data_IF_143477807099
#
_entry.id   IF_143477807099
#
_cell.length_a   1.000
_cell.length_b   1.000
_cell.length_c   1.000
_cell.angle_alpha   90.00
_cell.angle_beta   90.00
_cell.angle_gamma   90.00
#
_symmetry.space_group_name_H-M   'P 1'
#
loop_
_entity.id
_entity.type
_entity.pdbx_description
1 polymer ?
#
# COMPACT_ATOMS: atom_id res chain seq x y z
N UNK A 1 28.20 17.56 -29.32
CA UNK A 1 27.53 16.15 -28.71
C UNK A 1 26.53 16.48 -27.93
N UNK A 2 25.42 15.78 -28.56
CA UNK A 2 23.83 16.06 -28.32
C UNK A 2 23.65 15.33 -26.68
N UNK A 3 23.58 15.80 -25.52
CA UNK A 3 23.23 15.51 -24.53
C UNK A 3 21.86 14.50 -24.12
N UNK A 4 21.72 13.64 -24.70
CA UNK A 4 20.53 12.72 -24.45
C UNK A 4 19.97 13.10 -22.61
N UNK A 5 18.82 13.49 -22.44
CA UNK A 5 18.07 14.13 -21.15
C UNK A 5 17.07 12.71 -21.66
N UNK A 6 17.13 11.69 -20.54
CA UNK A 6 15.75 11.19 -20.58
C UNK A 6 14.73 11.92 -20.02
N UNK A 7 13.64 12.10 -21.14
CA UNK A 7 12.63 12.99 -20.86
C UNK A 7 11.31 11.77 -20.58
N UNK A 8 10.59 12.11 -19.16
CA UNK A 8 9.31 11.90 -18.66
C UNK A 8 8.63 11.22 -19.69
N UNK A 9 7.70 10.73 -20.47
CA UNK A 9 6.55 10.66 -21.03
C UNK A 9 5.45 11.11 -20.73
N UNK A 10 5.21 11.89 -19.51
CA UNK A 10 4.11 12.46 -19.33
C UNK A 10 4.15 14.00 -18.75
N UNK A 11 4.93 14.39 -18.80
CA UNK A 11 5.07 16.07 -18.88
C UNK A 11 6.42 16.56 -19.50
N UNK A 12 7.12 15.89 -20.08
CA UNK A 12 8.25 16.70 -21.31
C UNK A 12 9.55 17.28 -20.35
N UNK A 13 9.24 17.25 -19.65
CA UNK A 13 10.44 18.04 -18.58
C UNK A 13 11.64 17.00 -18.59
N UNK A 14 12.96 17.71 -18.57
CA UNK A 14 14.13 16.79 -18.55
C UNK A 14 14.19 16.85 -17.10
N UNK A 15 13.58 15.33 -16.04
CA UNK A 15 14.22 15.06 -14.74
C UNK A 15 15.49 15.79 -14.25
N UNK A 16 15.30 17.11 -13.73
CA UNK A 16 16.58 17.31 -13.30
C UNK A 16 16.86 16.41 -11.56
N UNK A 17 18.13 16.03 -10.93
CA UNK A 17 18.57 15.82 -9.98
C UNK A 17 17.48 16.18 -8.91
N UNK A 18 17.26 17.07 -9.05
CA UNK A 18 16.26 17.93 -7.75
C UNK A 18 15.09 16.95 -7.76
N UNK A 19 14.20 16.38 -8.57
CA UNK A 19 13.03 15.98 -8.47
C UNK A 19 13.66 14.57 -8.08
N UNK A 20 14.41 13.90 -8.22
CA UNK A 20 15.09 12.21 -7.84
C UNK A 20 14.87 12.49 -6.64
N UNK A 21 15.85 13.82 -5.71
CA UNK A 21 15.96 14.57 -4.38
C UNK A 21 14.72 14.42 -3.59
N UNK A 22 14.14 14.93 -4.69
CA UNK A 22 12.77 15.22 -3.73
C UNK A 22 11.88 14.32 -3.78
N UNK A 23 11.34 13.19 -4.44
CA UNK A 23 10.99 11.91 -4.39
C UNK A 23 11.51 11.38 -3.18
N UNK A 24 13.06 10.62 -3.21
CA UNK A 24 13.60 10.14 -1.71
C UNK A 24 13.11 11.47 -0.58
N UNK A 25 13.31 12.37 -0.70
CA UNK A 25 13.45 13.27 0.67
C UNK A 25 11.75 13.17 0.70
N UNK A 26 10.86 13.42 0.12
CA UNK A 26 8.93 13.22 0.92
C UNK A 26 8.56 12.77 -0.41
N UNK A 27 8.21 11.92 -1.04
CA UNK A 27 6.95 11.16 -1.50
C UNK A 27 7.22 9.67 -1.52
N UNK A 28 8.52 9.22 -1.60
CA UNK A 28 8.88 7.74 -1.62
C UNK A 28 8.46 7.01 -0.35
N UNK A 29 7.78 5.90 -0.66
CA UNK A 29 6.83 5.33 0.45
C UNK A 29 8.00 3.64 0.96
N UNK A 30 9.00 3.73 0.35
CA UNK A 30 10.30 2.79 0.70
C UNK A 30 11.10 3.22 2.17
N UNK A 31 11.24 2.39 2.92
CA UNK A 31 12.20 2.52 3.85
C UNK A 31 13.26 2.99 3.47
N UNK A 32 14.00 4.06 4.02
CA UNK A 32 15.31 4.48 3.58
C UNK A 32 16.47 3.04 3.21
N UNK A 33 16.59 1.89 4.39
CA UNK A 33 17.70 0.95 3.95
C UNK A 33 16.83 0.86 2.82
N UNK A 34 16.22 0.52 2.08
CA UNK A 34 15.64 -0.43 1.11
C UNK A 34 15.90 0.67 -0.18
N UNK A 35 15.81 2.21 0.06
CA UNK A 35 16.63 2.75 -0.91
C UNK A 35 18.05 3.38 -0.91
N UNK A 36 18.80 3.46 0.17
CA UNK A 36 20.38 2.86 0.44
C UNK A 36 20.79 1.66 -0.22
N UNK A 37 20.13 0.31 -0.03
CA UNK A 37 20.65 -0.56 -0.88
C UNK A 37 20.59 -0.28 -2.40
N UNK A 38 19.63 0.11 -3.04
CA UNK A 38 19.59 0.17 -4.19
C UNK A 38 20.49 1.31 -4.82
N UNK A 39 20.69 2.66 -4.08
CA UNK A 39 21.55 3.79 -4.79
C UNK A 39 22.20 3.61 -4.30
N UNK A 40 22.71 2.55 -3.32
CA UNK A 40 24.61 2.17 -2.69
C UNK A 40 25.17 3.92 -2.25
N UNK A 41 23.81 4.58 -1.72
CA UNK A 41 23.91 5.86 -0.66
C UNK A 41 24.13 5.87 0.54
N UNK A 42 24.75 6.27 1.30
CA UNK A 42 24.64 6.03 3.42
C UNK A 42 23.00 6.27 3.81
N UNK A 43 22.76 5.12 4.51
CA UNK A 43 21.19 5.23 5.21
C UNK A 43 21.16 6.81 5.60
N UNK A 44 22.23 7.12 6.68
CA UNK A 44 22.60 8.36 7.36
C UNK A 44 22.19 9.20 6.11
N UNK A 45 22.32 9.68 4.95
CA UNK A 45 22.30 10.86 3.62
C UNK A 45 20.38 10.65 3.53
N UNK A 46 20.48 9.74 3.71
CA UNK A 46 18.79 9.17 3.19
C UNK A 46 17.91 9.48 4.19
N UNK A 47 18.17 9.84 5.39
CA UNK A 47 17.47 9.96 6.86
C UNK A 47 17.21 11.31 6.85
N UNK A 48 18.83 12.01 6.59
CA UNK A 48 18.86 13.18 6.29
C UNK A 48 18.13 14.47 5.58
N UNK A 49 18.28 13.54 4.26
CA UNK A 49 17.54 14.19 3.31
C UNK A 49 16.13 13.89 3.49
N UNK A 50 15.54 13.09 4.12
CA UNK A 50 13.96 12.92 4.54
C UNK A 50 13.91 14.46 6.12
N UNK A 51 14.87 14.12 6.48
CA UNK A 51 14.56 14.99 7.76
C UNK A 51 14.15 16.48 7.48
N UNK A 52 15.60 17.25 6.36
CA UNK A 52 16.04 18.30 6.34
C UNK A 52 14.81 18.71 4.63
N UNK A 53 15.13 17.97 4.54
CA UNK A 53 14.17 18.18 2.52
C UNK A 53 15.32 19.01 1.81
N UNK A 54 16.48 19.75 2.11
CA UNK A 54 17.16 20.52 1.90
C UNK A 54 18.05 19.95 0.64
N UNK A 55 17.83 20.33 -0.50
CA UNK A 55 18.29 20.14 -1.67
C UNK A 55 19.81 20.26 -2.05
N UNK A 56 20.27 21.83 -1.36
CA UNK A 56 21.45 22.49 -1.58
C UNK A 56 23.00 21.66 -0.95
N UNK A 57 22.00 20.77 0.29
CA UNK A 57 22.96 20.22 1.33
C UNK A 57 23.49 18.82 0.26
N UNK A 58 22.52 18.54 -0.37
CA UNK A 58 23.11 16.98 -0.82
C UNK A 58 24.08 16.90 -1.98
N UNK A 59 24.88 16.13 -1.49
CA UNK A 59 26.35 16.37 -2.09
C UNK A 59 26.11 15.37 -3.58
N UNK A 60 27.13 15.87 -4.42
CA UNK A 60 26.97 16.00 -5.62
C UNK A 60 27.12 14.45 -6.19
N UNK A 61 27.72 14.05 -5.56
CA UNK A 61 28.35 12.79 -5.83
C UNK A 61 27.25 11.32 -5.41
N UNK A 62 26.27 11.44 -4.50
CA UNK A 62 24.77 11.18 -4.15
C UNK A 62 23.71 11.49 -5.05
N UNK A 63 23.88 12.67 -5.34
CA UNK A 63 22.73 12.47 -6.34
C UNK A 63 23.19 12.10 -8.01
N UNK A 64 24.18 12.01 -8.10
CA UNK A 64 24.45 11.19 -9.31
C UNK A 64 24.48 9.56 -9.43
N UNK A 65 24.53 9.62 -7.76
CA UNK A 65 24.30 8.20 -7.78
C UNK A 65 22.44 7.76 -7.33
N UNK A 66 22.02 8.63 -7.27
CA UNK A 66 20.39 8.83 -7.41
C UNK A 66 19.95 8.73 -9.19
N UNK A 67 20.75 9.51 -9.50
CA UNK A 67 20.31 9.87 -11.18
C UNK A 67 20.54 8.27 -11.51
N UNK A 68 21.65 7.55 -11.56
CA UNK A 68 21.51 6.62 -11.98
C UNK A 68 20.49 5.51 -11.61
N UNK A 69 19.97 5.69 -10.48
CA UNK A 69 19.48 4.24 -9.87
C UNK A 69 18.12 4.70 -9.61
N UNK A 70 18.06 5.86 -10.40
CA UNK A 70 16.31 6.24 -10.09
C UNK A 70 15.22 5.39 -10.48
N UNK A 71 15.40 4.81 -11.76
CA UNK A 71 14.10 4.14 -11.81
C UNK A 71 14.25 2.71 -11.65
N UNK A 72 15.52 2.35 -10.38
CA UNK A 72 15.45 0.56 -9.81
C UNK A 72 14.36 1.52 -8.51
N UNK A 73 14.57 2.22 -8.18
CA UNK A 73 13.79 3.01 -7.08
C UNK A 73 12.02 2.96 -7.47
N UNK A 74 11.81 3.71 -8.60
CA UNK A 74 10.42 3.63 -8.94
C UNK A 74 9.81 2.23 -9.06
N UNK A 75 10.48 1.29 -9.73
CA UNK A 75 10.56 -0.25 -9.84
C UNK A 75 10.36 -0.87 -8.87
N UNK A 76 11.31 -0.80 -7.19
CA UNK A 76 10.90 -1.67 -6.36
C UNK A 76 9.88 -1.19 -5.66
N UNK A 77 9.89 0.29 -5.30
CA UNK A 77 8.48 0.90 -4.98
C UNK A 77 6.75 0.42 -5.51
N UNK A 78 6.97 0.43 -6.90
CA UNK A 78 5.83 -0.05 -7.67
C UNK A 78 5.30 -1.38 -7.10
N UNK A 79 6.28 -2.37 -7.21
CA UNK A 79 6.07 -3.64 -6.80
C UNK A 79 5.78 -3.86 -4.99
N UNK A 80 6.45 -2.70 -4.55
CA UNK A 80 6.24 -3.00 -3.04
C UNK A 80 4.58 -2.49 -2.83
N UNK A 81 3.69 -1.15 -3.34
CA UNK A 81 2.76 -0.58 -3.48
C UNK A 81 1.34 -1.98 -4.20
N UNK A 82 2.30 -2.72 -4.92
CA UNK A 82 0.97 -3.62 -5.41
C UNK A 82 1.33 -5.17 -4.94
N UNK A 83 1.84 -5.22 -3.85
CA UNK A 83 1.94 -6.56 -2.80
C UNK A 83 1.20 -5.95 -1.69
N UNK A 84 1.19 -4.50 -1.59
CA UNK A 84 0.45 -3.98 -0.26
C UNK A 84 -1.03 -4.10 -0.79
N UNK A 85 -1.52 -3.40 -1.86
CA UNK A 85 -2.83 -3.85 -2.39
C UNK A 85 -3.24 -4.78 -2.77
N UNK A 86 -2.94 -5.99 -2.84
CA UNK A 86 -3.09 -7.15 -3.14
C UNK A 86 -3.44 -7.93 -1.76
N UNK A 87 -2.30 -7.86 -0.61
CA UNK A 87 -2.74 -7.92 0.80
C UNK A 87 -3.94 -7.36 1.62
N UNK A 88 -4.29 -5.99 0.89
CA UNK A 88 -5.41 -5.24 1.26
C UNK A 88 -6.73 -5.88 0.51
N UNK A 89 -6.90 -6.00 -0.57
CA UNK A 89 -7.39 -6.97 -1.26
C UNK A 89 -8.66 -8.58 -0.72
N UNK A 90 -6.96 -8.94 -0.50
CA UNK A 90 -7.83 -10.06 0.21
C UNK A 90 -8.26 -10.21 1.84
N UNK A 91 -7.63 -9.15 2.59
CA UNK A 91 -8.43 -9.06 3.95
C UNK A 91 -9.66 -8.26 3.87
N UNK A 92 -10.29 -7.75 2.71
CA UNK A 92 -11.58 -6.99 2.32
C UNK A 92 -12.35 -8.27 1.87
N UNK A 93 -11.92 -9.21 1.27
CA UNK A 93 -12.19 -10.98 0.60
C UNK A 93 -12.81 -11.53 1.92
N UNK A 94 -11.46 -11.61 2.92
CA UNK A 94 -12.13 -12.31 4.00
C UNK A 94 -13.39 -11.52 5.10
N UNK A 95 -13.86 -10.41 5.38
CA UNK A 95 -14.05 -9.47 5.94
C UNK A 95 -15.63 -9.85 5.68
N UNK A 96 -15.64 -9.68 3.99
CA UNK A 96 -17.03 -9.92 3.34
C UNK A 96 -17.35 -11.20 3.70
N UNK A 97 -16.75 -12.02 3.04
CA UNK A 97 -17.05 -13.74 4.11
C UNK A 97 -17.13 -13.74 5.18
N UNK A 98 -16.67 -13.46 5.83
CA UNK A 98 -17.26 -13.03 7.42
C UNK A 98 -17.99 -12.66 7.96
N UNK A 99 -19.24 -11.44 7.01
CA UNK A 99 -20.20 -11.12 7.40
C UNK A 99 -21.36 -11.78 6.16
N UNK A 100 -21.40 -12.13 5.13
CA UNK A 100 -21.81 -13.46 4.96
C UNK A 100 -22.20 -14.32 5.54
N UNK A 101 -20.94 -14.92 6.10
CA UNK A 101 -21.70 -16.49 7.46
C UNK A 101 -22.59 -15.50 8.50
N UNK A 102 -22.23 -14.49 8.85
CA UNK A 102 -22.99 -13.98 10.23
C UNK A 102 -24.00 -13.49 9.38
N UNK A 103 -24.27 -13.04 8.64
CA UNK A 103 -25.84 -13.22 7.80
C UNK A 103 -26.72 -14.20 7.88
N UNK A 104 -26.04 -15.49 7.25
CA UNK A 104 -26.35 -16.34 7.48
C UNK A 104 -27.28 -17.08 8.84
N UNK A 105 -26.56 -17.03 9.68
CA UNK A 105 -26.44 -17.35 11.27
C UNK A 105 -27.61 -16.36 11.67
N UNK A 106 -27.65 -15.27 11.41
CA UNK A 106 -28.69 -13.93 12.32
C UNK A 106 -30.27 -14.61 11.52
N UNK A 107 -29.73 -14.83 9.59
CA UNK A 107 -31.65 -15.26 9.28
C UNK A 107 -31.46 -16.95 9.86
N UNK A 108 -30.89 -17.35 9.98
CA UNK A 108 -31.14 -18.97 10.40
C UNK A 108 -31.59 -19.05 11.86
N UNK A 109 -31.64 -17.85 12.56
CA UNK A 109 -31.72 -17.91 13.95
C UNK A 109 -33.37 -17.29 13.89
N UNK A 110 -33.28 -15.94 13.17
CA UNK A 110 -34.51 -15.72 13.41
C UNK A 110 -36.04 -16.83 12.36
N UNK A 111 -35.36 -17.33 11.28
CA UNK A 111 -36.27 -18.75 10.80
C UNK A 111 -36.37 -19.47 11.80
N UNK A 112 -35.71 -20.03 13.37
CA UNK A 112 -35.92 -21.36 14.15
C UNK A 112 -36.87 -20.37 15.35
N UNK A 113 -36.81 -19.00 15.33
CA UNK A 113 -38.03 -18.28 16.53
C UNK A 113 -39.12 -18.14 15.28
N UNK A 114 -39.25 -17.79 14.32
CA UNK A 114 -40.50 -18.31 13.52
C UNK A 114 -41.21 -19.24 14.06
N UNK A 115 -40.38 -20.64 13.48
CA UNK A 115 -40.94 -22.04 13.53
C UNK A 115 -41.27 -22.17 15.40
N UNK A 116 -40.82 -21.52 16.40
CA UNK A 116 -41.17 -22.06 17.33
C UNK A 116 -42.24 -20.99 17.43
N UNK A 117 -42.12 -19.86 17.07
CA UNK A 117 -43.68 -19.07 17.63
C UNK A 117 -44.96 -19.62 16.62
N UNK A 118 -44.44 -20.12 15.79
CA UNK A 118 -45.83 -20.69 14.33
C UNK A 118 -46.09 -22.19 15.35
N UNK A 119 -45.35 -22.33 15.72
CA UNK A 119 -45.94 -24.16 16.27
C UNK A 119 -46.70 -24.03 17.27
N UNK A 120 -48.18 -24.88 16.39
CA UNK A 120 -49.18 -25.27 17.88
C UNK A 120 -48.59 -25.28 18.93
N UNK A 121 -49.16 -24.99 19.71
CA UNK A 121 -49.42 -25.53 21.01
C UNK A 121 -50.54 -26.44 21.10
N UNK A 122 -49.40 -27.47 21.09
CA UNK A 122 -50.48 -28.92 21.56
C UNK A 122 -51.10 -29.19 22.73
N UNK A 123 -52.10 -28.81 23.47
CA UNK A 123 -53.42 -28.90 23.97
C UNK A 123 -53.16 -30.56 24.00
N UNK A 124 -52.23 -31.34 25.39
CA UNK A 124 -52.78 -32.84 24.95
C UNK A 124 -53.98 -32.50 26.28
N UNK A 125 -54.90 -32.73 25.89
CA UNK A 125 -55.96 -32.72 26.36
C UNK A 125 -55.96 -34.46 26.87
N UNK A 126 -55.92 -34.68 28.14
CA UNK A 126 -55.81 -35.93 29.06
C UNK A 126 -57.40 -36.24 28.70
N UNK A 127 -57.64 -37.50 27.91
CA UNK A 127 -58.83 -37.99 27.91
C UNK A 127 -58.93 -38.57 29.81
N UNK A 128 -59.65 -37.77 30.39
CA UNK A 128 -60.75 -38.35 31.48
C UNK A 128 -61.63 -38.51 31.35
#
# INVERSE_FOLDING_TARGET
>A
MAQSYKHNSLTNEPMSQKHEFTYVAKVSALEPKAIAKITQIPVEIIREWQAHRDFEQAEKQYLDRLDKKFYYLIMRESKHQTRSLKLRARIIEQQRAKQELMAKEIDSKRMKEIIEETQPKIRNYKKA
#
